data_IF_291458779880
#
_entry.id   IF_291458779880
#
_cell.length_a   1.000
_cell.length_b   1.000
_cell.length_c   1.000
_cell.angle_alpha   90.00
_cell.angle_beta   90.00
_cell.angle_gamma   90.00
#
_symmetry.space_group_name_H-M   'P 1'
#
loop_
_entity.id
_entity.type
_entity.pdbx_description
1 polymer ?
#
# COMPACT_ATOMS: atom_id res chain seq x y z
N UNK A 1 12.89 4.97 0.81
CA UNK A 1 13.07 3.90 1.34
C UNK A 1 14.64 3.62 2.85
N UNK A 2 15.63 4.09 1.79
CA UNK A 2 16.61 4.14 2.62
C UNK A 2 16.74 4.42 4.32
N UNK A 3 16.35 6.53 3.94
CA UNK A 3 16.32 6.67 5.61
C UNK A 3 15.44 6.08 6.69
N UNK A 4 14.01 6.01 5.89
CA UNK A 4 13.39 5.12 6.43
C UNK A 4 13.40 3.95 6.83
N UNK A 5 13.89 2.81 6.66
CA UNK A 5 15.05 2.04 6.95
C UNK A 5 16.20 2.17 8.09
N UNK A 6 16.44 3.44 8.32
CA UNK A 6 17.71 3.49 9.18
C UNK A 6 16.97 3.53 10.54
N UNK A 7 15.59 3.97 10.19
CA UNK A 7 14.79 5.03 11.85
C UNK A 7 13.52 3.79 12.03
N UNK A 8 13.86 2.67 11.22
CA UNK A 8 12.42 1.75 11.36
C UNK A 8 13.35 0.07 11.93
N UNK A 9 12.30 -0.53 12.64
CA UNK A 9 12.70 -1.82 13.03
C UNK A 9 11.75 -2.21 12.30
N UNK A 10 11.69 -3.78 11.49
CA UNK A 10 10.81 -4.37 10.66
C UNK A 10 10.80 -5.74 11.27
N UNK A 11 9.56 -6.54 11.94
CA UNK A 11 8.92 -7.27 12.19
C UNK A 11 8.12 -7.90 11.29
N UNK A 12 9.06 -8.92 10.56
CA UNK A 12 8.31 -9.76 9.73
C UNK A 12 7.42 -10.94 9.74
N UNK A 13 6.88 -11.32 9.34
CA UNK A 13 5.33 -12.39 10.26
C UNK A 13 5.33 -13.56 9.28
N UNK A 14 5.29 -14.76 9.54
CA UNK A 14 5.16 -15.39 8.94
C UNK A 14 3.67 -16.10 9.25
N UNK A 15 2.97 -16.81 8.57
CA UNK A 15 1.76 -17.74 9.05
C UNK A 15 2.33 -19.17 9.10
N UNK A 16 1.75 -19.77 10.16
CA UNK A 16 2.36 -21.09 10.42
C UNK A 16 2.26 -21.54 9.32
N UNK A 17 3.53 -22.92 9.20
CA UNK A 17 3.56 -23.88 7.69
C UNK A 17 3.89 -22.67 6.00
N UNK A 18 4.51 -21.27 6.62
CA UNK A 18 4.29 -20.56 5.69
C UNK A 18 5.69 -20.16 5.26
N UNK A 19 6.46 -20.17 6.37
CA UNK A 19 8.16 -19.90 6.19
C UNK A 19 8.57 -21.25 5.10
N UNK A 20 9.60 -20.20 4.83
CA UNK A 20 11.14 -21.00 3.82
C UNK A 20 10.90 -22.28 4.80
N UNK A 21 10.88 -23.21 3.75
CA UNK A 21 11.32 -24.93 3.43
C UNK A 21 10.31 -25.46 5.18
N UNK A 22 9.11 -25.04 5.24
CA UNK A 22 8.33 -25.50 6.56
C UNK A 22 8.04 -26.81 6.27
N UNK A 23 8.54 -27.76 7.52
CA UNK A 23 7.77 -29.04 7.63
C UNK A 23 6.24 -29.21 7.73
N UNK A 24 5.53 -30.08 6.82
CA UNK A 24 4.35 -30.81 6.83
C UNK A 24 3.90 -30.19 8.50
N UNK A 25 2.71 -29.91 9.04
CA UNK A 25 2.05 -29.46 9.89
C UNK A 25 1.47 -30.34 10.03
N UNK A 26 1.06 -31.30 11.68
CA UNK A 26 0.73 -32.41 12.23
C UNK A 26 -1.18 -32.73 10.91
N UNK A 27 -1.24 -34.13 11.21
CA UNK A 27 -2.10 -33.77 10.65
C UNK A 27 -3.54 -33.93 11.06
N UNK A 28 -3.92 -32.81 10.67
CA UNK A 28 -5.62 -32.67 12.01
C UNK A 28 -6.42 -34.18 10.70
N UNK A 29 -6.65 -34.35 12.37
CA UNK A 29 -7.96 -35.35 12.58
C UNK A 29 -9.17 -35.28 12.79
N UNK A 30 -10.22 -35.44 12.58
CA UNK A 30 -11.34 -35.02 12.27
C UNK A 30 -12.10 -35.90 13.26
N UNK A 31 -12.49 -35.52 14.44
CA UNK A 31 -12.88 -36.24 15.46
C UNK A 31 -14.01 -36.84 14.64
N UNK A 32 -13.84 -38.33 14.71
CA UNK A 32 -15.60 -38.92 14.76
C UNK A 32 -15.69 -38.73 16.32
N UNK A 33 -16.63 -38.23 16.65
CA UNK A 33 -17.28 -38.55 18.15
C UNK A 33 -16.85 -39.70 18.99
N UNK A 34 -16.91 -40.91 17.96
CA UNK A 34 -16.48 -42.25 18.35
C UNK A 34 -15.19 -42.57 19.53
N UNK A 35 -14.28 -41.81 18.82
CA UNK A 35 -13.21 -42.05 19.43
C UNK A 35 -13.03 -41.47 21.01
N UNK A 36 -13.40 -40.22 21.41
CA UNK A 36 -13.70 -39.89 22.29
C UNK A 36 -14.44 -40.06 23.40
N UNK A 37 -15.16 -40.97 23.22
CA UNK A 37 -15.65 -41.71 24.04
C UNK A 37 -15.02 -43.34 24.59
N UNK A 38 -14.41 -43.56 23.70
CA UNK A 38 -13.69 -45.03 23.99
C UNK A 38 -12.42 -44.87 24.39
N UNK A 39 -11.35 -43.87 24.54
CA UNK A 39 -9.93 -43.63 25.04
C UNK A 39 -9.71 -42.01 25.17
N UNK A 40 -10.28 -41.86 26.24
CA UNK A 40 -9.50 -40.68 27.27
C UNK A 40 -8.43 -40.34 27.13
N UNK A 41 -7.15 -41.65 27.06
CA UNK A 41 -6.10 -41.43 27.87
C UNK A 41 -5.05 -41.15 26.52
N UNK A 42 -5.35 -41.02 25.10
CA UNK A 42 -4.95 -40.97 23.79
C UNK A 42 -5.38 -39.51 23.50
N UNK A 43 -5.36 -38.85 24.15
CA UNK A 43 -5.32 -36.97 24.01
C UNK A 43 -4.09 -37.11 22.44
N UNK A 44 -4.14 -37.70 21.45
CA UNK A 44 -3.03 -36.93 20.84
C UNK A 44 -3.45 -35.66 20.28
N UNK A 45 -2.85 -34.93 20.28
CA UNK A 45 -2.59 -33.87 20.33
C UNK A 45 -3.21 -33.25 18.52
N UNK A 46 -3.96 -33.01 18.69
CA UNK A 46 -5.04 -32.96 17.15
C UNK A 46 -4.40 -30.84 16.83
N UNK A 47 -3.87 -31.43 15.59
CA UNK A 47 -3.15 -29.49 15.47
C UNK A 47 -4.08 -29.54 14.59
N UNK A 48 -5.42 -28.32 14.60
CA UNK A 48 -6.62 -27.36 13.71
C UNK A 48 -5.66 -26.54 13.43
N UNK A 49 -5.42 -25.81 12.28
CA UNK A 49 -5.07 -24.91 11.70
C UNK A 49 -5.74 -23.19 12.25
N UNK A 50 -4.98 -22.75 12.69
CA UNK A 50 -5.71 -21.55 13.20
C UNK A 50 -6.86 -20.44 12.31
N UNK A 51 -7.63 -20.04 12.46
CA UNK A 51 -8.75 -19.16 12.01
C UNK A 51 -8.10 -17.83 11.68
N UNK A 52 -8.42 -16.93 10.95
CA UNK A 52 -8.00 -16.39 10.48
C UNK A 52 -8.34 -14.86 11.72
N UNK A 53 -9.34 -14.45 12.69
CA UNK A 53 -9.29 -14.30 14.25
C UNK A 53 -8.34 -14.64 15.05
N UNK A 54 -8.43 -15.90 15.43
CA UNK A 54 -6.96 -16.40 15.82
C UNK A 54 -5.91 -16.18 15.72
N UNK A 55 -5.40 -15.98 14.49
CA UNK A 55 -4.13 -15.82 13.90
C UNK A 55 -4.26 -13.99 13.72
N UNK A 56 -4.98 -13.34 14.33
CA UNK A 56 -4.84 -11.21 14.39
C UNK A 56 -4.84 -11.38 15.77
N UNK A 57 -5.44 -12.22 16.55
CA UNK A 57 -5.62 -11.65 18.01
C UNK A 57 -4.40 -12.57 18.81
N UNK A 58 -3.62 -13.46 18.72
CA UNK A 58 -2.07 -14.01 18.41
C UNK A 58 -1.05 -13.05 18.27
N UNK A 59 -1.47 -12.16 17.80
CA UNK A 59 -0.30 -11.24 17.11
C UNK A 59 0.33 -10.36 18.46
N UNK A 60 -0.61 -10.26 19.17
CA UNK A 60 0.03 -9.44 20.67
C UNK A 60 0.62 -9.92 21.24
N UNK A 61 0.67 -11.34 21.48
CA UNK A 61 1.96 -12.24 21.73
C UNK A 61 3.10 -11.95 21.55
N UNK A 62 3.23 -12.16 20.20
CA UNK A 62 4.52 -11.78 19.29
C UNK A 62 5.09 -10.61 19.44
N UNK A 63 4.53 -9.11 19.66
CA UNK A 63 4.41 -8.35 20.24
C UNK A 63 5.45 -8.40 22.29
N UNK A 64 4.18 -9.00 22.67
CA UNK A 64 4.86 -9.12 23.82
C UNK A 64 6.23 -9.63 23.95
N UNK A 65 6.45 -10.80 23.43
CA UNK A 65 7.86 -11.40 23.73
C UNK A 65 9.10 -10.73 22.94
N UNK A 66 8.62 -9.54 22.24
CA UNK A 66 9.50 -8.72 21.71
C UNK A 66 9.81 -7.62 22.60
N UNK A 67 8.67 -7.58 23.42
CA UNK A 67 8.86 -6.13 24.10
C UNK A 67 8.34 -4.81 23.35
N UNK A 68 7.19 -5.22 22.28
CA UNK A 68 7.39 -3.99 21.67
C UNK A 68 6.19 -3.29 21.91
N UNK A 69 5.73 -1.90 22.64
CA UNK A 69 4.29 -1.49 22.81
C UNK A 69 4.00 -0.65 21.72
N UNK A 70 4.07 -0.85 20.43
CA UNK A 70 3.21 0.17 19.36
C UNK A 70 3.98 -0.42 18.34
N UNK A 71 3.04 -0.73 17.06
CA UNK A 71 3.59 -0.74 15.90
C UNK A 71 2.95 0.10 14.84
N UNK A 72 3.47 -0.15 13.60
CA UNK A 72 2.71 0.57 12.28
C UNK A 72 2.25 -1.16 11.43
N UNK A 73 0.92 -1.75 11.25
CA UNK A 73 1.18 -2.73 10.77
C UNK A 73 0.91 -2.64 9.17
N UNK A 74 1.57 -3.21 8.42
CA UNK A 74 1.10 -3.27 7.06
C UNK A 74 0.52 -5.04 6.50
N UNK A 75 0.02 -5.32 5.82
CA UNK A 75 -0.36 -6.39 5.53
C UNK A 75 -1.44 -6.32 3.90
N UNK A 76 -0.68 -7.16 3.04
CA UNK A 76 -1.54 -7.14 1.96
C UNK A 76 -2.66 -8.86 1.53
N UNK A 77 -3.73 -8.63 1.05
CA UNK A 77 -4.63 -9.46 0.56
C UNK A 77 -5.31 -10.32 2.01
N UNK A 78 -4.44 -11.45 1.86
CA UNK A 78 -5.30 -12.09 3.98
C UNK A 78 -4.34 -11.39 4.92
N UNK A 79 -2.90 -11.04 4.38
CA UNK A 79 -2.25 -10.60 5.67
C UNK A 79 -3.05 -9.37 5.65
N UNK A 80 -3.65 -8.41 5.03
CA UNK A 80 -4.24 -7.30 5.37
C UNK A 80 -5.50 -7.51 6.33
N UNK A 81 -6.16 -8.87 6.09
CA UNK A 81 -7.63 -9.23 6.82
C UNK A 81 -6.68 -9.34 8.59
N UNK A 82 -6.17 -10.19 8.50
CA UNK A 82 -4.82 -10.77 10.14
C UNK A 82 -4.73 -9.25 10.85
N UNK A 83 -4.30 -8.82 9.84
CA UNK A 83 -3.67 -7.21 10.81
C UNK A 83 -4.24 -6.38 11.25
N UNK A 84 -5.94 -6.19 10.40
CA UNK A 84 -7.33 -5.66 10.44
C UNK A 84 -7.86 -5.99 11.55
N UNK A 85 -7.93 -7.15 11.63
CA UNK A 85 -8.29 -7.95 13.22
C UNK A 85 -7.91 -7.65 14.48
N UNK A 86 -6.39 -7.57 14.15
CA UNK A 86 -5.40 -7.36 15.19
C UNK A 86 -5.87 -5.83 15.53
N UNK A 87 -5.76 -4.79 14.75
CA UNK A 87 -6.27 -3.81 15.06
C UNK A 87 -7.50 -3.66 15.83
N UNK A 88 -8.49 -4.43 15.31
CA UNK A 88 -9.59 -4.27 16.09
C UNK A 88 -9.12 -4.96 17.48
N UNK A 89 -8.83 -6.34 17.64
CA UNK A 89 -8.80 -6.89 19.01
C UNK A 89 -7.61 -5.90 20.08
N UNK A 90 -6.90 -5.52 19.42
CA UNK A 90 -5.96 -4.09 20.04
C UNK A 90 -5.60 -2.89 19.77
N UNK A 91 -6.97 -2.27 19.46
CA UNK A 91 -6.54 -1.20 19.35
C UNK A 91 -5.50 0.18 19.67
N UNK A 92 -4.95 -0.29 21.06
CA UNK A 92 -4.24 0.92 21.54
C UNK A 92 -2.99 0.25 21.29
N UNK A 93 -2.37 -0.84 20.84
CA UNK A 93 -0.71 -1.20 20.08
C UNK A 93 -1.08 -0.89 18.81
N UNK A 94 -2.01 -0.82 17.91
CA UNK A 94 -1.59 0.05 16.64
C UNK A 94 -1.90 1.57 16.60
N UNK A 95 -0.26 1.89 16.04
CA UNK A 95 -0.43 3.33 15.82
C UNK A 95 -0.63 3.72 14.29
N UNK A 96 -1.03 2.46 13.38
CA UNK A 96 -1.45 2.74 11.93
C UNK A 96 -1.93 1.62 11.29
N UNK A 97 -2.26 1.41 10.48
CA UNK A 97 -2.82 0.35 9.46
C UNK A 97 -2.47 0.53 8.17
N UNK A 98 -1.58 -0.13 7.40
CA UNK A 98 -1.60 -0.17 5.72
C UNK A 98 -2.07 -1.31 5.22
N UNK A 99 -3.51 -1.38 4.68
CA UNK A 99 -3.86 -2.21 4.25
C UNK A 99 -4.29 -2.55 2.22
N UNK A 100 -3.30 -3.29 1.77
CA UNK A 100 -3.01 -3.24 0.36
C UNK A 100 -4.07 -4.38 -0.16
N UNK A 101 -4.80 -4.14 -0.94
CA UNK A 101 -5.76 -5.69 -1.80
C UNK A 101 -6.40 -6.08 -0.25
N UNK A 102 -7.06 -5.58 0.65
CA UNK A 102 -7.72 -5.68 1.44
C UNK A 102 -9.23 -6.78 0.95
N UNK A 103 -9.29 -7.70 1.54
CA UNK A 103 -10.52 -8.42 1.23
C UNK A 103 -11.52 -8.71 2.42
N UNK A 104 -12.46 -7.71 3.45
CA UNK A 104 -13.08 -8.13 4.52
C UNK A 104 -14.40 -8.78 4.54
N UNK A 105 -15.06 -8.52 3.59
CA UNK A 105 -16.27 -8.81 3.27
C UNK A 105 -16.22 -10.30 3.32
N UNK A 106 -17.72 -11.17 3.58
CA UNK A 106 -17.72 -12.45 3.33
C UNK A 106 -19.59 -12.61 2.32
N UNK A 107 -19.14 -12.82 1.13
CA UNK A 107 -19.93 -12.93 0.28
C UNK A 107 -19.36 -11.98 -1.09
N UNK A 108 -19.50 -11.23 -2.01
CA UNK A 108 -19.63 -12.41 -3.36
C UNK A 108 -18.19 -12.81 -3.93
N UNK A 109 -16.84 -12.39 -3.16
CA UNK A 109 -16.08 -13.55 -3.33
C UNK A 109 -16.24 -14.91 -3.94
N UNK A 110 -16.77 -15.80 -3.07
CA UNK A 110 -17.38 -17.12 -3.80
C UNK A 110 -18.18 -17.07 -5.27
N UNK A 111 -18.81 -16.14 -5.54
CA UNK A 111 -19.66 -16.06 -6.82
C UNK A 111 -18.39 -15.91 -8.15
N UNK A 112 -17.54 -14.83 -8.32
CA UNK A 112 -16.17 -14.54 -9.10
C UNK A 112 -15.44 -15.78 -9.21
N UNK A 113 -15.14 -16.07 -7.80
CA UNK A 113 -13.98 -17.46 -7.85
C UNK A 113 -15.23 -18.49 -8.41
N UNK A 114 -16.20 -19.18 -7.79
CA UNK A 114 -16.84 -19.79 -9.04
C UNK A 114 -17.41 -19.48 -10.57
N UNK A 115 -17.27 -18.75 -10.68
CA UNK A 115 -17.50 -18.34 -12.05
C UNK A 115 -16.27 -18.51 -12.89
N UNK A 116 -14.69 -18.10 -12.30
CA UNK A 116 -13.85 -18.18 -12.52
C UNK A 116 -13.12 -19.59 -12.99
N UNK A 117 -13.38 -20.28 -11.56
CA UNK A 117 -13.34 -22.20 -11.21
C UNK A 117 -13.64 -22.59 -12.31
N UNK A 118 -15.06 -22.65 -12.82
CA UNK A 118 -15.73 -22.83 -13.75
C UNK A 118 -15.56 -23.13 -15.19
N UNK A 119 -15.21 -21.79 -15.46
CA UNK A 119 -14.64 -21.56 -16.49
C UNK A 119 -13.35 -21.90 -17.15
N UNK A 120 -12.11 -22.13 -16.11
CA UNK A 120 -11.09 -22.14 -15.76
C UNK A 120 -11.07 -23.99 -15.81
N UNK A 121 -12.05 -24.92 -15.34
CA UNK A 121 -12.37 -25.98 -15.18
C UNK A 121 -12.82 -26.63 -16.26
N UNK A 122 -12.80 -26.13 -17.66
CA UNK A 122 -13.16 -26.99 -18.81
C UNK A 122 -12.22 -27.64 -19.52
N UNK A 123 -11.03 -27.82 -19.36
CA UNK A 123 -9.93 -27.76 -20.49
C UNK A 123 -9.16 -28.55 -20.11
N UNK A 124 -8.27 -28.53 -18.82
CA UNK A 124 -7.33 -29.18 -18.99
C UNK A 124 -7.25 -30.01 -17.59
N UNK A 125 -7.11 -31.48 -17.65
CA UNK A 125 -6.34 -32.56 -16.55
C UNK A 125 -5.84 -32.57 -15.49
N UNK A 126 -5.94 -32.50 -13.77
CA UNK A 126 -5.00 -33.25 -13.79
C UNK A 126 -4.39 -32.06 -12.18
N UNK A 127 -4.31 -32.98 -11.31
CA UNK A 127 -3.42 -32.68 -9.98
C UNK A 127 -4.15 -31.46 -8.89
N UNK A 128 -4.89 -31.46 -7.96
CA UNK A 128 -5.61 -30.76 -7.09
C UNK A 128 -5.31 -29.21 -7.39
N UNK A 129 -6.36 -28.82 -8.37
CA UNK A 129 -5.95 -27.49 -9.46
C UNK A 129 -7.34 -26.40 -8.94
N UNK A 130 -6.86 -25.88 -6.74
CA UNK A 130 -7.55 -24.90 -6.45
C UNK A 130 -6.67 -24.53 -5.74
N UNK A 131 -5.69 -24.22 -5.21
CA UNK A 131 -5.13 -23.36 -4.18
C UNK A 131 -4.14 -23.11 -4.93
N UNK A 132 -3.46 -23.64 -6.18
CA UNK A 132 -2.46 -23.02 -7.01
C UNK A 132 -2.97 -21.67 -7.78
N UNK A 133 -4.70 -22.32 -8.50
CA UNK A 133 -5.31 -21.39 -9.12
C UNK A 133 -5.59 -20.49 -8.57
N UNK A 134 -5.76 -20.13 -7.33
CA UNK A 134 -6.23 -19.06 -6.52
C UNK A 134 -5.26 -18.19 -6.23
N UNK A 135 -4.11 -18.67 -6.10
CA UNK A 135 -2.95 -17.67 -5.88
C UNK A 135 -2.66 -17.10 -7.10
N UNK A 136 -2.74 -17.88 -8.12
CA UNK A 136 -2.33 -17.31 -9.39
C UNK A 136 -3.27 -16.58 -9.82
N UNK A 137 -4.71 -15.91 -9.43
CA UNK A 137 -5.92 -15.56 -9.52
C UNK A 137 -5.68 -13.91 -8.58
N UNK A 138 -5.51 -14.66 -7.66
CA UNK A 138 -5.29 -13.79 -6.80
C UNK A 138 -3.71 -12.50 -6.91
N UNK A 139 -2.75 -12.94 -7.39
CA UNK A 139 -1.38 -12.48 -8.09
C UNK A 139 -1.49 -11.82 -8.96
N UNK A 140 -2.35 -12.19 -10.19
CA UNK A 140 -2.25 -11.61 -11.27
C UNK A 140 -3.45 -11.23 -11.97
N UNK A 141 -4.47 -11.02 -11.36
CA UNK A 141 -5.67 -10.73 -12.01
C UNK A 141 -6.44 -11.43 -12.90
N UNK A 142 -7.58 -11.16 -13.50
CA UNK A 142 -7.97 -11.73 -14.52
C UNK A 142 -6.59 -11.90 -16.24
N UNK A 143 -6.36 -12.60 -16.26
CA UNK A 143 -5.47 -12.91 -17.46
C UNK A 143 -5.50 -12.38 -19.21
N UNK A 144 -6.64 -12.05 -18.97
CA UNK A 144 -7.63 -11.73 -20.28
C UNK A 144 -6.98 -10.01 -20.66
N UNK A 145 -6.30 -9.58 -20.06
CA UNK A 145 -5.59 -8.06 -20.65
C UNK A 145 -4.30 -8.50 -20.64
N UNK A 146 -2.94 -9.41 -21.05
CA UNK A 146 -1.62 -9.38 -21.22
C UNK A 146 -1.71 -9.25 -23.14
N UNK A 147 -0.92 -8.21 -23.48
CA UNK A 147 -0.68 -8.00 -24.68
C UNK A 147 0.02 -9.22 -25.16
N UNK A 148 1.21 -9.75 -24.06
CA UNK A 148 2.00 -11.05 -24.83
C UNK A 148 1.84 -11.88 -23.86
N UNK A 149 0.96 -12.96 -24.33
CA UNK A 149 0.93 -14.08 -23.84
C UNK A 149 1.83 -15.21 -23.08
N UNK A 150 3.29 -15.14 -24.26
CA UNK A 150 4.37 -15.89 -24.08
C UNK A 150 5.11 -15.39 -22.77
N UNK A 151 5.18 -14.46 -22.45
CA UNK A 151 6.22 -13.52 -21.51
C UNK A 151 5.07 -13.82 -20.36
N UNK A 152 3.71 -13.88 -20.24
CA UNK A 152 3.21 -13.79 -19.03
C UNK A 152 2.94 -15.67 -18.90
N UNK A 153 3.28 -16.42 -20.11
CA UNK A 153 3.12 -17.95 -19.21
C UNK A 153 4.50 -18.23 -18.89
N UNK A 154 5.51 -17.42 -18.97
CA UNK A 154 7.06 -17.64 -18.64
C UNK A 154 7.05 -17.03 -17.19
N UNK A 155 6.25 -16.00 -16.95
CA UNK A 155 6.08 -15.31 -15.30
C UNK A 155 5.61 -16.69 -14.54
N UNK A 156 4.30 -16.76 -15.25
CA UNK A 156 3.48 -17.76 -14.58
C UNK A 156 4.17 -19.01 -13.85
N UNK A 157 5.17 -19.70 -14.88
CA UNK A 157 6.00 -20.85 -14.59
C UNK A 157 6.60 -20.25 -13.93
N UNK A 158 7.71 -19.45 -13.70
CA UNK A 158 8.57 -18.81 -13.19
C UNK A 158 7.80 -19.24 -10.69
N UNK A 159 6.08 -18.28 -11.08
CA UNK A 159 5.80 -18.33 -9.90
C UNK A 159 5.44 -19.38 -9.18
N UNK A 160 4.96 -20.32 -10.24
CA UNK A 160 4.81 -21.60 -9.58
C UNK A 160 5.78 -22.52 -9.35
N UNK A 161 6.94 -22.61 -10.07
CA UNK A 161 8.28 -23.40 -9.77
C UNK A 161 8.58 -22.60 -8.43
N UNK A 162 8.69 -21.33 -8.40
CA UNK A 162 8.91 -20.43 -7.03
C UNK A 162 7.78 -21.06 -5.45
N UNK A 163 6.84 -20.87 -5.95
CA UNK A 163 5.82 -21.38 -5.36
C UNK A 163 5.91 -22.82 -4.63
N UNK A 164 6.06 -24.20 -5.39
CA UNK A 164 6.37 -25.17 -5.21
C UNK A 164 8.13 -25.27 -4.91
N UNK A 165 9.02 -25.11 -4.83
CA UNK A 165 9.84 -24.97 -4.02
C UNK A 165 10.23 -24.42 -2.77
N UNK A 166 9.31 -23.28 -2.35
CA UNK A 166 9.80 -22.78 -1.42
C UNK A 166 8.36 -22.59 -0.66
N UNK A 167 7.38 -22.74 -0.68
CA UNK A 167 5.92 -23.12 0.02
C UNK A 167 5.85 -24.49 0.12
N UNK A 168 5.53 -24.72 1.45
CA UNK A 168 4.52 -26.25 1.61
C UNK A 168 3.41 -26.79 1.04
N UNK A 169 2.96 -27.01 -0.33
CA UNK A 169 1.94 -26.98 -0.60
C UNK A 169 0.56 -27.81 0.08
N UNK A 170 0.62 -28.17 1.25
CA UNK A 170 -0.70 -28.67 2.32
C UNK A 170 -0.54 -27.77 3.41
N UNK A 171 0.52 -27.18 3.98
CA UNK A 171 0.32 -26.42 5.07
C UNK A 171 -0.40 -25.14 4.24
N UNK A 172 0.06 -25.04 2.53
CA UNK A 172 -0.58 -23.63 2.03
C UNK A 172 -2.40 -23.76 1.71
N UNK A 173 -2.33 -25.19 2.06
CA UNK A 173 -4.12 -25.61 1.69
C UNK A 173 -4.73 -25.41 2.41
N UNK A 174 -4.42 -25.09 3.95
CA UNK A 174 -4.64 -25.08 5.36
C UNK A 174 -4.67 -23.60 5.57
N UNK A 175 -4.02 -22.82 5.27
CA UNK A 175 -3.85 -21.69 5.25
C UNK A 175 -5.44 -21.32 4.40
N UNK A 176 -5.30 -21.19 2.86
CA UNK A 176 -6.16 -21.09 2.15
C UNK A 176 -7.83 -21.10 2.77
N UNK A 177 -7.98 -22.47 3.30
CA UNK A 177 -8.75 -23.13 3.78
C UNK A 177 -9.79 -22.47 4.79
N UNK A 178 -8.69 -21.72 5.76
CA UNK A 178 -9.46 -20.81 7.09
C UNK A 178 -9.30 -19.43 6.31
N UNK A 179 -8.74 -19.10 5.37
CA UNK A 179 -9.19 -17.43 4.89
C UNK A 179 -10.58 -17.85 4.03
N UNK A 180 -10.58 -19.24 3.72
CA UNK A 180 -12.07 -19.15 3.12
C UNK A 180 -13.02 -19.12 3.58
N UNK A 181 -13.00 -19.62 4.79
CA UNK A 181 -14.13 -19.49 6.31
C UNK A 181 -13.97 -18.20 6.52
N UNK A 182 -13.10 -16.81 6.34
CA UNK A 182 -13.19 -15.82 7.13
C UNK A 182 -14.30 -15.80 7.47
N UNK A 183 -14.71 -15.12 8.87
CA UNK A 183 -15.81 -14.07 9.16
C UNK A 183 -15.29 -12.43 8.35
N UNK A 184 -16.89 -11.41 8.58
CA UNK A 184 -16.76 -10.47 7.88
C UNK A 184 -15.98 -9.58 9.35
N UNK A 185 -14.80 -9.02 8.82
CA UNK A 185 -14.29 -7.75 9.28
C UNK A 185 -15.55 -6.90 9.06
N UNK A 186 -16.15 -6.29 7.99
CA UNK A 186 -16.64 -4.85 8.32
C UNK A 186 -17.62 -4.45 9.28
N UNK A 187 -18.27 -5.50 9.99
CA UNK A 187 -19.13 -5.70 11.11
C UNK A 187 -18.15 -4.88 12.37
N UNK A 188 -17.44 -5.06 12.21
CA UNK A 188 -16.45 -4.69 13.49
C UNK A 188 -15.15 -3.40 13.15
N UNK A 189 -15.97 -3.16 12.32
CA UNK A 189 -14.60 -1.81 11.53
C UNK A 189 -14.53 -0.53 12.68
N UNK A 190 -15.77 -0.34 13.08
CA UNK A 190 -16.17 0.66 14.16
C UNK A 190 -15.16 0.45 15.51
N UNK A 191 -14.56 -0.50 15.98
CA UNK A 191 -13.49 -0.64 16.82
C UNK A 191 -12.26 -0.62 16.26
N UNK A 192 -11.80 0.24 15.08
CA UNK A 192 -10.66 0.70 14.67
C UNK A 192 -10.35 1.72 14.85
N UNK A 193 -9.32 2.56 15.77
CA UNK A 193 -9.64 3.48 16.00
C UNK A 193 -7.97 4.54 15.94
N UNK A 194 -7.10 3.40 14.83
CA UNK A 194 -5.86 3.70 14.24
C UNK A 194 -6.14 4.02 13.06
N UNK A 195 -5.67 5.57 12.38
CA UNK A 195 -5.88 5.96 11.14
C UNK A 195 -4.96 4.78 9.99
N UNK A 196 -5.83 4.33 9.23
CA UNK A 196 -5.60 3.27 8.38
C UNK A 196 -5.68 3.87 6.44
N UNK A 197 -4.97 3.86 5.99
CA UNK A 197 -4.60 3.62 4.49
C UNK A 197 -4.56 2.64 4.25
N UNK A 198 -6.00 2.47 3.11
CA UNK A 198 -5.94 1.27 2.23
C UNK A 198 -5.78 1.50 0.68
N UNK A 199 -5.17 0.78 0.07
CA UNK A 199 -4.45 0.29 -0.89
C UNK A 199 -5.09 -0.12 -1.89
N UNK A 200 -5.43 0.09 -3.12
CA UNK A 200 -5.81 -0.58 -4.10
C UNK A 200 -5.60 -0.26 -5.40
N UNK A 201 -5.68 -1.89 -6.47
CA UNK A 201 -5.39 -0.99 -7.99
C UNK A 201 -6.77 -1.24 -8.62
N UNK A 202 -6.87 -0.39 -9.79
CA UNK A 202 -8.20 -0.56 -10.62
C UNK A 202 -8.81 -1.84 -11.22
N UNK A 203 -7.24 -2.90 -11.42
CA UNK A 203 -7.04 -3.95 -11.98
C UNK A 203 -7.31 -4.83 -11.32
N UNK A 204 -7.32 -4.72 -10.10
CA UNK A 204 -7.03 -5.80 -8.73
C UNK A 204 -8.29 -6.69 -8.94
N UNK A 205 -8.01 -8.30 -8.65
CA UNK A 205 -8.81 -9.27 -8.68
C UNK A 205 -10.44 -9.01 -7.96
N UNK A 206 -9.94 -8.07 -6.56
CA UNK A 206 -10.73 -8.43 -5.81
C UNK A 206 -11.16 -6.74 -4.89
N UNK A 207 -10.71 -5.85 -6.34
CA UNK A 207 -11.34 -4.36 -6.22
C UNK A 207 -12.62 -3.95 -5.69
N UNK A 208 -13.64 -4.66 -6.60
CA UNK A 208 -14.62 -4.82 -6.18
C UNK A 208 -14.99 -5.04 -4.62
N UNK A 209 -14.38 -6.14 -3.33
CA UNK A 209 -14.55 -6.64 -2.01
C UNK A 209 -13.50 -5.54 -1.43
N UNK A 210 -12.54 -4.72 -2.25
CA UNK A 210 -11.82 -3.92 -1.34
C UNK A 210 -12.60 -2.23 -1.21
N UNK A 211 -13.53 -1.80 -2.27
CA UNK A 211 -14.02 -0.88 -2.62
C UNK A 211 -15.46 -0.92 -1.40
N UNK A 212 -15.98 -2.32 -1.04
CA UNK A 212 -17.01 -2.74 -0.52
C UNK A 212 -16.78 -2.46 1.21
N UNK A 213 -15.54 -2.69 1.45
CA UNK A 213 -14.60 -2.54 3.12
C UNK A 213 -14.32 -1.07 3.01
N UNK A 214 -13.74 -0.72 1.95
CA UNK A 214 -14.36 1.08 2.01
C UNK A 214 -14.99 1.88 2.65
N UNK A 215 -15.92 1.82 1.31
CA UNK A 215 -17.50 1.91 1.96
C UNK A 215 -17.85 1.72 3.23
N UNK A 216 -17.52 0.19 3.87
CA UNK A 216 -17.96 0.43 5.81
C UNK A 216 -16.95 0.91 5.68
N UNK A 217 -15.71 1.36 6.14
CA UNK A 217 -14.79 1.76 7.28
C UNK A 217 -15.03 3.19 7.01
N UNK A 218 -14.92 3.83 6.13
CA UNK A 218 -16.03 5.17 5.45
C UNK A 218 -17.15 5.42 6.44
N UNK A 219 -18.04 4.38 6.63
CA UNK A 219 -19.48 4.81 7.50
C UNK A 219 -19.63 4.19 8.37
N UNK A 220 -18.14 3.85 9.31
CA UNK A 220 -18.09 2.93 10.47
C UNK A 220 -17.08 4.08 11.62
N UNK A 221 -16.00 4.56 10.95
CA UNK A 221 -14.90 5.28 11.51
C UNK A 221 -14.87 6.50 10.62
N UNK A 222 -14.18 7.30 12.07
CA UNK A 222 -14.26 8.73 10.81
C UNK A 222 -13.34 9.10 9.95
N UNK A 223 -13.56 9.95 8.55
CA UNK A 223 -13.51 9.85 7.75
C UNK A 223 -12.60 10.89 7.38
N UNK A 224 -11.99 11.36 8.77
CA UNK A 224 -10.23 12.29 8.93
C UNK A 224 -9.35 10.76 8.83
N UNK A 225 -9.16 9.71 9.28
CA UNK A 225 -8.74 8.95 10.19
C UNK A 225 -8.35 7.54 8.55
N UNK A 226 -9.42 7.47 7.41
CA UNK A 226 -9.30 6.92 6.48
C UNK A 226 -8.80 7.59 4.95
N UNK A 227 -7.26 7.01 4.97
CA UNK A 227 -6.82 7.56 2.99
C UNK A 227 -6.91 5.98 2.79
N UNK A 228 -7.58 6.37 1.04
CA UNK A 228 -7.65 5.88 -0.42
C UNK A 228 -6.46 6.09 -0.41
N UNK A 229 -5.79 5.24 -1.33
CA UNK A 229 -4.86 5.20 -2.47
C UNK A 229 -5.29 4.16 -3.49
N UNK A 230 -5.67 4.66 -4.82
CA UNK A 230 -6.53 3.90 -5.95
C UNK A 230 -5.38 4.22 -7.19
N UNK A 231 -4.69 2.85 -7.30
CA UNK A 231 -4.02 3.35 -8.33
C UNK A 231 -4.32 2.75 -9.66
N UNK A 232 -4.68 3.37 -10.82
CA UNK A 232 -5.09 3.17 -12.06
C UNK A 232 -3.93 2.43 -13.09
N UNK A 233 -4.73 1.63 -13.69
CA UNK A 233 -3.77 0.30 -14.51
C UNK A 233 -2.77 -0.55 -14.16
N UNK A 234 -3.23 -0.92 -12.62
CA UNK A 234 -2.11 -1.57 -12.37
C UNK A 234 -3.55 -3.21 -11.18
N UNK A 235 -2.92 -4.09 -11.35
CA UNK A 235 -3.83 -5.01 -10.19
C UNK A 235 -2.80 -5.10 -9.42
N UNK A 236 -1.58 -5.24 -9.21
CA UNK A 236 -0.65 -5.58 -8.52
C UNK A 236 0.22 -4.75 -7.91
N UNK A 237 -0.44 -3.47 -6.65
CA UNK A 237 0.43 -2.48 -6.30
C UNK A 237 1.60 -2.24 -6.33
N UNK A 238 2.55 -3.69 -5.42
CA UNK A 238 3.29 -3.94 -4.32
C UNK A 238 4.51 -4.33 -5.80
N UNK A 239 4.13 -4.81 -6.86
CA UNK A 239 4.70 -5.15 -7.79
C UNK A 239 5.01 -4.44 -9.04
N UNK A 240 3.98 -3.27 -9.30
CA UNK A 240 3.57 -2.72 -10.65
C UNK A 240 4.68 -1.58 -10.02
N UNK A 241 4.04 -0.67 -9.10
CA UNK A 241 4.06 0.42 -8.28
C UNK A 241 4.42 0.95 -6.76
N UNK A 242 5.59 -0.25 -6.96
CA UNK A 242 6.34 -0.27 -5.13
C UNK A 242 7.09 1.39 -5.34
N UNK A 243 6.80 2.26 -6.41
CA UNK A 243 7.59 3.66 -5.73
C UNK A 243 6.30 5.07 -5.55
N UNK A 244 5.07 4.31 -5.92
CA UNK A 244 3.89 5.13 -5.42
C UNK A 244 3.22 4.58 -4.17
N UNK A 245 3.08 3.45 -3.73
CA UNK A 245 2.90 2.81 -2.59
C UNK A 245 4.11 3.56 -1.10
N UNK A 246 5.45 3.29 -1.75
CA UNK A 246 6.47 4.04 -1.09
C UNK A 246 6.17 5.29 -0.29
N UNK A 247 5.97 5.94 -1.23
CA UNK A 247 5.99 7.31 -1.02
C UNK A 247 4.57 7.72 -0.33
N UNK A 248 3.43 7.29 -0.42
CA UNK A 248 2.15 7.36 -0.23
C UNK A 248 2.20 7.10 1.77
N UNK A 249 3.07 5.38 1.62
CA UNK A 249 3.18 5.26 3.08
C UNK A 249 4.10 6.29 3.42
N UNK A 250 5.40 7.14 3.10
CA UNK A 250 5.61 7.80 3.92
C UNK A 250 4.81 8.99 4.47
N UNK A 251 3.90 9.31 3.56
CA UNK A 251 2.82 10.46 3.72
C UNK A 251 2.21 9.99 5.03
N UNK A 252 1.96 9.29 4.91
CA UNK A 252 1.28 8.46 6.20
C UNK A 252 1.78 8.73 7.38
N UNK A 253 2.91 7.90 7.63
CA UNK A 253 4.11 7.71 8.51
C UNK A 253 4.24 8.94 8.98
N UNK A 254 4.31 10.35 8.29
CA UNK A 254 4.57 11.81 8.53
C UNK A 254 2.89 12.25 9.02
N UNK A 255 2.00 11.81 8.73
CA UNK A 255 0.76 12.42 8.68
C UNK A 255 0.66 11.87 10.68
N UNK A 256 1.36 10.42 10.72
CA UNK A 256 1.57 10.04 12.25
C UNK A 256 2.35 10.58 13.44
N UNK A 257 3.19 11.65 13.13
CA UNK A 257 3.91 11.96 13.36
C UNK A 257 5.47 11.45 13.91
N UNK A 258 5.54 10.08 13.15
CA UNK A 258 6.52 8.75 13.76
C UNK A 258 7.68 9.43 12.65
N UNK A 259 8.24 9.99 11.59
CA UNK A 259 8.90 9.97 10.45
C UNK A 259 9.04 11.39 9.96
N UNK A 260 9.07 12.00 11.63
CA UNK A 260 9.75 14.18 10.93
C UNK A 260 10.77 13.71 10.65
N UNK A 261 11.06 14.80 8.95
CA UNK A 261 12.17 15.48 8.62
C UNK A 261 13.09 14.34 7.58
N UNK A 262 12.00 13.50 7.00
CA UNK A 262 12.43 12.54 5.76
C UNK A 262 12.36 13.72 4.71
N UNK A 263 12.99 14.13 3.80
CA UNK A 263 12.75 14.96 2.85
C UNK A 263 11.46 14.33 1.83
N UNK A 264 10.75 15.21 1.35
CA UNK A 264 9.49 14.59 0.46
C UNK A 264 9.78 14.51 -0.62
N UNK A 265 9.94 13.33 -1.51
CA UNK A 265 10.51 13.27 -3.04
C UNK A 265 9.42 14.07 -4.21
N UNK A 266 8.34 14.37 -4.11
CA UNK A 266 7.44 15.00 -4.71
C UNK A 266 7.75 16.74 -4.29
N UNK A 267 8.36 17.01 -3.30
CA UNK A 267 8.36 18.85 -2.76
C UNK A 267 9.52 18.79 -3.31
N UNK A 268 10.93 17.84 -3.12
CA UNK A 268 12.19 18.35 -3.89
C UNK A 268 12.30 18.71 -5.48
N UNK A 269 11.20 17.56 -5.91
CA UNK A 269 11.16 18.07 -7.90
C UNK A 269 10.45 19.64 -7.74
N UNK A 270 10.18 20.28 -7.25
CA UNK A 270 9.52 21.52 -7.58
C UNK A 270 10.47 22.63 -6.97
N UNK A 271 11.53 22.08 -5.94
CA UNK A 271 12.49 22.88 -5.88
C UNK A 271 14.04 22.95 -6.78
N UNK A 272 14.06 21.98 -7.35
CA UNK A 272 15.10 21.49 -8.30
C UNK A 272 15.09 22.24 -9.49
N UNK A 273 14.04 22.25 -10.14
CA UNK A 273 13.40 22.76 -11.16
C UNK A 273 13.99 24.48 -11.74
N UNK A 274 15.05 24.87 -10.65
CA UNK A 274 14.93 26.53 -10.63
C UNK A 274 16.13 26.85 -11.04
N UNK A 275 17.30 25.30 -10.61
CA UNK A 275 18.73 25.43 -11.10
C UNK A 275 18.94 25.65 -12.10
N UNK A 276 18.58 26.03 -13.23
CA UNK A 276 19.19 26.46 -14.75
C UNK A 276 20.16 27.74 -14.45
N UNK A 277 21.27 27.60 -14.82
CA UNK A 277 22.26 28.58 -14.22
C UNK A 277 22.22 29.57 -15.61
N UNK A 278 21.25 30.71 -15.93
CA UNK A 278 21.72 31.84 -17.04
C UNK A 278 22.10 32.88 -16.19
N UNK A 279 23.48 33.08 -16.83
CA UNK A 279 23.98 34.56 -15.96
C UNK A 279 23.90 35.72 -15.67
N UNK A 280 22.64 35.81 -16.13
CA UNK A 280 22.22 37.60 -16.74
C UNK A 280 20.76 37.83 -16.05
N UNK A 281 19.86 36.55 -15.25
CA UNK A 281 19.34 36.83 -14.31
C UNK A 281 19.26 37.02 -13.03
N UNK A 282 20.03 37.66 -12.81
CA UNK A 282 20.67 37.80 -11.28
C UNK A 282 19.87 38.84 -10.81
N UNK A 283 19.07 40.01 -10.97
CA UNK A 283 18.46 41.13 -10.53
C UNK A 283 16.69 40.68 -9.82
N UNK A 284 16.18 39.83 -10.32
CA UNK A 284 14.57 39.87 -9.83
C UNK A 284 14.25 38.54 -9.12
N UNK A 285 15.01 37.63 -8.16
CA UNK A 285 14.35 36.37 -7.41
C UNK A 285 14.86 36.21 -6.30
N UNK A 286 14.67 37.85 -5.74
CA UNK A 286 15.62 37.75 -4.32
C UNK A 286 14.20 37.43 -3.11
N UNK A 287 12.87 37.51 -3.57
CA UNK A 287 11.13 37.52 -3.03
C UNK A 287 10.87 35.98 -2.30
N UNK A 288 11.44 35.17 -2.91
CA UNK A 288 10.78 33.62 -2.25
C UNK A 288 11.41 33.17 -1.42
N UNK A 289 12.47 33.36 -0.17
CA UNK A 289 12.82 33.37 0.96
C UNK A 289 11.45 33.66 2.15
N UNK A 290 11.15 32.56 2.91
CA UNK A 290 10.03 33.04 4.00
C UNK A 290 11.25 33.73 4.96
N UNK A 291 11.07 34.84 5.28
CA UNK A 291 11.64 35.26 6.55
C UNK A 291 11.89 34.42 7.46
N UNK A 292 13.45 34.40 7.98
CA UNK A 292 13.20 33.84 9.51
C UNK A 292 12.59 34.67 10.51
N UNK A 293 12.18 34.42 11.63
CA UNK A 293 11.65 35.37 12.68
C UNK A 293 12.74 36.41 13.16
N UNK A 294 14.14 36.14 12.97
CA UNK A 294 15.41 36.83 13.30
C UNK A 294 15.74 38.51 12.50
N UNK A 295 14.85 37.89 11.26
CA UNK A 295 15.24 38.24 10.03
C UNK A 295 13.36 39.72 10.03
N UNK A 296 12.26 39.52 10.61
CA UNK A 296 11.43 40.15 10.50
C UNK A 296 11.51 41.68 11.88
N UNK A 297 12.18 41.37 12.70
CA UNK A 297 12.78 41.87 13.57
C UNK A 297 13.56 43.30 13.43
N UNK A 298 14.27 43.70 12.44
CA UNK A 298 15.41 44.45 11.99
C UNK A 298 14.50 45.41 10.89
N UNK A 299 14.72 46.65 11.45
CA UNK A 299 13.94 47.83 11.16
C UNK A 299 14.67 48.07 9.84
N UNK A 300 13.10 47.69 8.69
CA UNK A 300 13.63 48.26 7.01
C UNK A 300 13.97 49.80 7.22
N UNK A 301 15.15 50.37 6.99
CA UNK A 301 15.61 51.81 6.94
C UNK A 301 14.86 52.59 5.13
N UNK A 302 14.62 54.07 5.44
CA UNK A 302 13.73 54.43 4.54
C UNK A 302 14.78 54.55 3.12
N UNK A 303 14.72 53.81 2.10
CA UNK A 303 15.25 54.21 0.59
C UNK A 303 14.68 55.42 0.14
N UNK A 304 15.69 56.15 -0.09
CA UNK A 304 15.74 57.88 -0.50
C UNK A 304 15.52 57.54 -1.94
N UNK A 305 14.49 57.60 -2.57
CA UNK A 305 14.29 57.79 -4.49
C UNK A 305 14.90 59.05 -4.61
N UNK A 306 16.05 59.25 -5.43
CA UNK A 306 16.40 60.37 -6.17
C UNK A 306 16.31 60.17 -7.97
N UNK A 307 15.57 59.99 -8.55
CA UNK A 307 16.01 59.96 -9.87
C UNK A 307 17.64 60.70 -10.75
N UNK A 308 18.33 59.70 -11.73
CA UNK A 308 19.14 60.21 -12.16
C UNK A 308 19.16 61.12 -13.72
N UNK A 309 19.67 61.92 -14.24
CA UNK A 309 19.67 62.39 -14.84
C UNK A 309 20.24 61.97 -16.36
N UNK A 310 19.98 61.90 -17.46
CA UNK A 310 20.67 61.82 -18.92
C UNK A 310 21.05 62.58 -19.76
N UNK A 311 22.74 62.64 -19.89
CA UNK A 311 23.57 63.41 -20.62
C UNK A 311 24.64 62.81 -21.31
N UNK A 312 24.45 62.47 -22.77
CA UNK A 312 25.23 62.05 -23.65
C UNK A 312 24.62 62.06 -24.98
N UNK A 313 24.67 63.37 -25.55
CA UNK A 313 24.50 63.47 -27.37
C UNK A 313 25.36 62.54 -28.03
N UNK A 314 25.19 62.46 -29.45
CA UNK A 314 25.91 62.67 -30.96
C UNK A 314 25.29 61.23 -31.52
N UNK A 315 25.07 61.12 -32.75
CA UNK A 315 25.34 61.88 -33.75
C UNK A 315 24.42 60.76 -35.03
N UNK A 316 23.36 61.12 -35.70
CA UNK A 316 22.77 60.89 -36.81
C UNK A 316 23.81 61.38 -38.20
N UNK A 317 23.87 60.27 -38.95
CA UNK A 317 22.38 61.45 -40.48
C UNK A 317 21.64 59.94 -40.95
N UNK A 318 20.74 59.86 -41.69
CA UNK A 318 19.98 60.32 -43.00
C UNK A 318 18.63 60.23 -43.51
N UNK A 319 18.82 61.78 -43.68
CA UNK A 319 17.10 62.15 -44.46
C UNK A 319 16.51 60.59 -45.24
N UNK A 320 15.20 61.15 -45.20
CA UNK A 320 14.45 61.71 -46.49
C UNK A 320 12.91 61.88 -46.05
N UNK A 321 12.66 63.28 -46.56
CA UNK A 321 11.06 64.02 -46.12
C UNK A 321 10.60 63.93 -47.60
N UNK A 322 9.26 63.72 -47.20
CA UNK A 322 8.82 64.02 -48.67
C UNK A 322 7.00 64.62 -47.64
N UNK A 323 7.07 65.59 -47.67
CA UNK A 323 5.74 67.08 -47.69
C UNK A 323 4.76 66.27 -47.92
N UNK A 324 3.16 66.81 -46.97
CA UNK A 324 2.44 67.65 -46.84
C UNK A 324 1.05 67.81 -47.91
N UNK A 325 0.26 68.60 -48.21
CA UNK A 325 -0.69 69.06 -47.02
C UNK A 325 -1.83 68.18 -46.68
N UNK A 326 -2.88 68.91 -45.52
CA UNK A 326 -4.06 68.36 -45.53
C UNK A 326 -5.34 69.46 -46.20
N UNK A 327 -6.40 68.68 -46.46
CA UNK A 327 -7.71 69.17 -46.26
C UNK A 327 -9.01 68.41 -45.72
N UNK A 328 -9.58 68.65 -45.46
CA UNK A 328 -11.15 67.98 -45.40
C UNK A 328 -11.80 66.16 -45.34
#
# INVERSE_FOLDING_TARGET
MAEINKRAAYIHIDVPGQEDDAPDLPAEYDHYIFLILFLPHLLYKTFTFPSMQSLGEDLVCVLDQLSVKHVICIGEGAGANIVARFAIAQPERVLGLCLIHCTGTTAGFMESLRDKLIGWKLEHIGMNPTAESYLMLHRFGSVDKAENKEQWNKVIENFKESLRKRINPHNLNRFVKSFMKRTNIADSADKIKSPTLVVTGTLASFNHSTHTLIGHLLGKMDKTKVDILEIEGVANVLEEKPDRLAESFLYFCQGLGIIGGVPMPRMQQRTSSIDSPDPDAQQLTRRTRSMSMEEADKPLGIYSTSPKNPSSLSTSPTRNLSSSPPAN
#
